data_IF_377692447241
#
_entry.id   IF_377692447241
#
_cell.length_a   1.000
_cell.length_b   1.000
_cell.length_c   1.000
_cell.angle_alpha   90.00
_cell.angle_beta   90.00
_cell.angle_gamma   90.00
#
_symmetry.space_group_name_H-M   'P 1'
#
loop_
_entity.id
_entity.type
_entity.pdbx_description
1 polymer ?
#
# COMPACT_ATOMS: atom_id res chain seq x y z
N UNK A 1 4.41 -5.16 -22.61
CA UNK A 1 3.00 -4.78 -23.03
C UNK A 1 2.40 -5.69 -24.39
N UNK A 2 2.87 -5.70 -25.65
CA UNK A 2 2.30 -6.18 -26.74
C UNK A 2 1.85 -8.07 -26.50
N UNK A 3 2.74 -8.57 -25.48
CA UNK A 3 1.90 -10.32 -24.77
C UNK A 3 0.94 -9.84 -23.87
N UNK A 4 0.71 -8.97 -23.18
CA UNK A 4 -0.21 -9.13 -22.03
C UNK A 4 -1.51 -8.45 -23.20
N UNK A 5 -1.24 -7.66 -23.78
CA UNK A 5 -2.08 -6.95 -25.17
C UNK A 5 -3.11 -8.60 -25.81
N UNK A 6 -2.06 -9.29 -26.48
CA UNK A 6 -2.73 -10.39 -27.50
C UNK A 6 -3.09 -11.29 -26.43
N UNK A 7 -2.58 -11.82 -25.18
CA UNK A 7 -3.47 -12.48 -24.61
C UNK A 7 -5.04 -11.68 -23.88
N UNK A 8 -5.13 -10.87 -23.25
CA UNK A 8 -6.12 -10.10 -22.82
C UNK A 8 -7.23 -10.01 -23.59
N UNK A 9 -6.63 -9.94 -25.10
CA UNK A 9 -7.64 -9.87 -26.34
C UNK A 9 -8.07 -11.36 -26.58
N UNK A 10 -7.53 -12.15 -26.40
CA UNK A 10 -7.45 -13.73 -26.35
C UNK A 10 -8.17 -14.56 -25.57
N UNK A 11 -9.79 -13.68 -24.82
CA UNK A 11 -9.69 -14.38 -23.67
C UNK A 11 -8.91 -14.55 -22.71
N UNK A 12 -7.65 -14.55 -22.36
CA UNK A 12 -7.01 -14.86 -21.10
C UNK A 12 -6.51 -16.32 -21.57
N UNK A 13 -6.80 -16.71 -22.35
CA UNK A 13 -6.02 -18.25 -22.87
C UNK A 13 -4.51 -18.02 -22.48
N UNK A 14 -3.67 -19.46 -21.68
CA UNK A 14 -2.95 -18.88 -21.15
C UNK A 14 -1.98 -20.05 -21.99
N UNK A 15 -2.57 -20.64 -22.91
CA UNK A 15 -1.55 -21.67 -23.64
C UNK A 15 -0.95 -21.91 -24.61
N UNK A 16 -0.91 -19.93 -25.31
CA UNK A 16 0.19 -19.06 -26.37
C UNK A 16 0.48 -18.58 -25.85
N UNK A 17 0.97 -18.18 -24.34
CA UNK A 17 2.00 -16.65 -23.66
C UNK A 17 3.07 -17.02 -24.05
N UNK A 18 3.89 -17.84 -23.69
CA UNK A 18 5.32 -18.02 -23.99
C UNK A 18 5.51 -17.84 -25.70
N UNK A 19 5.02 -18.32 -26.57
CA UNK A 19 5.03 -18.43 -27.88
C UNK A 19 4.85 -16.69 -28.28
N UNK A 20 3.65 -16.50 -28.07
CA UNK A 20 3.46 -14.68 -27.98
C UNK A 20 4.69 -14.17 -27.37
N UNK A 21 5.24 -14.40 -26.51
CA UNK A 21 6.31 -13.43 -25.88
C UNK A 21 7.76 -13.59 -26.30
N UNK A 22 7.94 -15.04 -26.78
CA UNK A 22 8.92 -15.08 -28.09
C UNK A 22 8.85 -14.38 -29.20
N UNK A 23 7.46 -14.70 -29.95
CA UNK A 23 7.53 -14.36 -31.61
C UNK A 23 8.06 -12.61 -31.42
N UNK A 24 6.93 -12.03 -30.24
CA UNK A 24 7.21 -10.45 -30.12
C UNK A 24 8.92 -9.99 -30.15
N UNK A 25 8.94 -10.77 -29.01
CA UNK A 25 10.96 -10.26 -28.91
C UNK A 25 11.57 -10.64 -30.29
N UNK A 26 11.04 -11.52 -30.99
CA UNK A 26 11.93 -11.89 -31.97
C UNK A 26 11.86 -10.63 -33.41
N UNK A 27 10.36 -10.11 -32.95
CA UNK A 27 10.33 -9.45 -34.31
C UNK A 27 10.93 -7.84 -33.69
N UNK A 28 10.28 -7.32 -32.67
CA UNK A 28 10.35 -6.04 -32.14
C UNK A 28 12.00 -5.87 -31.14
N UNK A 29 12.38 -7.31 -30.63
CA UNK A 29 13.84 -6.47 -29.95
C UNK A 29 14.52 -7.61 -29.97
N UNK A 30 14.89 -7.42 -31.17
CA UNK A 30 16.00 -8.64 -31.80
C UNK A 30 17.98 -7.79 -31.37
N UNK A 31 18.13 -9.17 -30.83
CA UNK A 31 19.34 -7.99 -29.54
C UNK A 31 19.36 -8.13 -28.07
N UNK A 32 17.59 -8.06 -27.66
CA UNK A 32 17.63 -8.01 -26.24
C UNK A 32 18.21 -9.65 -26.08
N UNK A 33 18.99 -9.02 -24.53
CA UNK A 33 19.76 -9.68 -23.55
C UNK A 33 18.76 -10.02 -22.62
N UNK A 34 17.32 -9.69 -22.42
CA UNK A 34 16.39 -9.43 -21.34
C UNK A 34 15.40 -10.41 -21.26
N UNK A 35 15.49 -11.65 -22.25
CA UNK A 35 14.37 -12.80 -22.44
C UNK A 35 13.30 -12.83 -21.20
N UNK A 36 14.37 -13.72 -20.09
CA UNK A 36 13.75 -14.23 -18.65
C UNK A 36 13.36 -12.67 -18.08
N UNK A 37 13.66 -11.70 -17.74
CA UNK A 37 12.78 -10.53 -17.52
C UNK A 37 11.18 -10.15 -18.48
N UNK A 38 11.55 -9.93 -19.54
CA UNK A 38 10.23 -10.09 -19.97
C UNK A 38 9.44 -11.22 -19.63
N UNK A 39 10.04 -12.55 -19.64
CA UNK A 39 8.86 -13.58 -18.96
C UNK A 39 8.49 -13.69 -18.07
N UNK A 40 9.53 -13.32 -16.82
CA UNK A 40 8.80 -13.59 -16.19
C UNK A 40 8.03 -12.34 -15.26
N UNK A 41 8.27 -10.77 -15.80
CA UNK A 41 7.18 -9.79 -16.14
C UNK A 41 6.12 -10.23 -16.55
N UNK A 42 6.08 -10.93 -17.60
CA UNK A 42 4.54 -11.31 -18.43
C UNK A 42 3.57 -12.56 -17.59
N UNK A 43 4.05 -13.11 -17.00
CA UNK A 43 3.99 -14.67 -16.66
C UNK A 43 3.63 -14.11 -15.29
N UNK A 44 4.23 -13.71 -14.41
CA UNK A 44 4.06 -12.74 -13.46
C UNK A 44 2.74 -12.12 -13.62
N UNK A 45 2.33 -11.26 -14.08
CA UNK A 45 1.35 -10.22 -14.47
C UNK A 45 0.08 -11.16 -14.33
N UNK A 46 -0.02 -12.08 -15.08
CA UNK A 46 -0.65 -13.55 -15.51
C UNK A 46 -1.08 -13.94 -14.16
N UNK A 47 -0.29 -14.93 -14.02
CA UNK A 47 -0.10 -15.36 -12.35
C UNK A 47 -1.19 -14.60 -11.27
N UNK A 48 -1.03 -12.88 -11.29
CA UNK A 48 -1.52 -12.48 -9.98
C UNK A 48 -2.26 -11.23 -10.84
N UNK A 49 -3.26 -11.75 -12.10
CA UNK A 49 -4.36 -10.85 -12.37
C UNK A 49 -5.20 -11.07 -11.65
N UNK A 50 -5.90 -11.61 -11.05
CA UNK A 50 -7.46 -11.57 -9.99
C UNK A 50 -6.89 -10.59 -9.14
N UNK A 51 -5.88 -10.64 -8.06
CA UNK A 51 -5.45 -9.65 -7.57
C UNK A 51 -5.19 -8.28 -7.84
N UNK A 52 -3.82 -8.05 -8.98
CA UNK A 52 -3.97 -7.07 -9.78
C UNK A 52 -5.34 -6.53 -10.21
N UNK A 53 -6.14 -6.86 -10.61
CA UNK A 53 -7.85 -6.34 -11.38
C UNK A 53 -8.31 -5.89 -10.36
N UNK A 54 -8.36 -6.79 -8.62
CA UNK A 54 -9.14 -6.43 -7.62
C UNK A 54 -8.52 -5.22 -6.97
N UNK A 55 -6.97 -4.65 -7.19
CA UNK A 55 -6.77 -3.44 -6.32
C UNK A 55 -7.07 -2.28 -7.41
N UNK A 56 -6.57 -2.61 -9.10
CA UNK A 56 -7.38 -1.45 -9.87
C UNK A 56 -8.55 -1.18 -9.49
N UNK A 57 -9.61 -2.24 -9.88
CA UNK A 57 -11.07 -1.41 -9.49
C UNK A 57 -10.82 -0.90 -7.91
N UNK A 58 -10.25 -1.59 -6.75
CA UNK A 58 -10.63 -0.24 -5.49
C UNK A 58 -9.95 1.17 -6.05
N UNK A 59 -8.72 1.21 -6.95
CA UNK A 59 -8.53 2.53 -7.02
C UNK A 59 -9.05 3.28 -8.17
N UNK A 60 -10.13 2.38 -8.97
CA UNK A 60 -10.85 3.44 -9.70
C UNK A 60 -12.45 2.61 -9.45
N UNK A 61 -13.00 2.88 -8.88
CA UNK A 61 -14.35 2.60 -8.54
C UNK A 61 -14.83 2.70 -9.63
N UNK A 62 -14.98 4.00 -9.97
CA UNK A 62 -16.06 4.30 -11.83
C UNK A 62 -15.88 3.66 -12.76
N UNK A 63 -14.99 2.91 -12.62
CA UNK A 63 -14.30 2.06 -14.05
C UNK A 63 -13.71 0.76 -13.78
N UNK A 64 -15.21 -0.45 -13.99
CA UNK A 64 -15.17 -1.69 -14.02
C UNK A 64 -14.01 -2.00 -14.78
N UNK A 65 -13.03 -3.31 -14.20
CA UNK A 65 -11.74 -3.67 -14.85
C UNK A 65 -12.16 -3.61 -16.39
N UNK A 66 -12.81 -4.43 -16.71
CA UNK A 66 -13.67 -4.43 -17.99
C UNK A 66 -13.88 -3.39 -18.87
N UNK A 67 -14.18 -2.18 -18.19
CA UNK A 67 -14.84 -0.76 -19.15
C UNK A 67 -13.42 -0.33 -19.40
N UNK A 68 -11.85 -0.73 -18.68
CA UNK A 68 -10.99 0.42 -18.30
C UNK A 68 -10.65 -0.41 -20.19
N UNK A 69 -10.12 0.48 -20.96
CA UNK A 69 -9.23 0.43 -22.42
C UNK A 69 -7.93 -1.01 -22.31
N UNK A 70 -8.39 -2.23 -22.85
CA UNK A 70 -7.17 -3.10 -22.87
C UNK A 70 -5.89 -2.57 -22.59
N UNK A 71 -5.40 -1.63 -23.47
CA UNK A 71 -4.05 -0.98 -22.97
C UNK A 71 -3.79 -1.07 -21.69
N UNK A 72 -4.75 0.20 -21.29
CA UNK A 72 -4.00 0.78 -19.95
C UNK A 72 -4.90 -0.12 -18.89
N UNK A 73 -5.61 -1.09 -18.77
CA UNK A 73 -5.84 -2.25 -18.21
C UNK A 73 -4.28 -2.90 -17.91
N UNK A 74 -3.57 -3.27 -19.38
CA UNK A 74 -2.53 -3.88 -19.23
C UNK A 74 -1.18 -3.36 -18.56
N UNK A 75 -1.19 -1.89 -18.83
CA UNK A 75 -0.18 -1.03 -17.74
C UNK A 75 -0.06 -0.66 -16.79
N UNK A 76 -1.31 -0.79 -15.98
CA UNK A 76 -1.55 -0.94 -14.55
C UNK A 76 -1.43 -2.35 -14.38
N UNK A 77 -1.59 -3.10 -15.07
CA UNK A 77 -1.52 -5.06 -14.42
C UNK A 77 0.01 -4.47 -14.31
N UNK A 78 0.82 -4.21 -15.34
CA UNK A 78 2.93 -4.17 -15.49
C UNK A 78 2.99 -3.33 -14.07
N UNK A 79 2.53 -1.95 -14.31
CA UNK A 79 2.73 -1.26 -13.31
C UNK A 79 2.85 -1.19 -11.72
N UNK A 80 1.38 -2.20 -11.78
CA UNK A 80 1.50 -2.63 -10.36
C UNK A 80 1.91 -3.90 -10.11
N UNK A 81 2.42 -4.84 -10.72
CA UNK A 81 2.81 -5.85 -10.34
C UNK A 81 4.73 -5.37 -10.31
N UNK A 82 4.83 -4.76 -11.02
CA UNK A 82 6.36 -4.10 -10.29
C UNK A 82 6.68 -3.45 -9.29
N UNK A 83 5.18 -2.73 -8.77
CA UNK A 83 5.30 -2.01 -7.31
C UNK A 83 5.35 -3.02 -6.57
N UNK A 84 4.55 -4.30 -6.57
CA UNK A 84 4.29 -5.13 -5.47
C UNK A 84 5.08 -6.12 -5.29
N UNK A 85 5.54 -6.64 -6.30
CA UNK A 85 6.82 -7.55 -6.05
C UNK A 85 7.90 -7.47 -7.21
N UNK A 86 8.04 -6.64 -7.66
CA UNK A 86 9.46 -6.52 -8.14
C UNK A 86 10.77 -5.92 -7.42
N UNK A 87 11.84 -6.11 -7.57
CA UNK A 87 13.16 -5.74 -6.90
C UNK A 87 13.50 -4.17 -6.80
N UNK A 88 12.52 -3.51 -5.57
CA UNK A 88 13.00 -1.84 -5.38
C UNK A 88 14.38 -1.45 -5.32
N UNK A 89 15.22 -2.51 -5.21
CA UNK A 89 16.60 -1.91 -5.29
C UNK A 89 16.89 -2.11 -6.52
N UNK A 90 16.39 -2.75 -7.51
CA UNK A 90 16.95 -2.57 -9.14
C UNK A 90 16.13 -1.41 -9.74
N UNK A 91 14.82 -1.28 -9.46
CA UNK A 91 13.16 -0.29 -10.23
C UNK A 91 12.87 0.43 -8.77
N UNK A 92 13.44 1.37 -8.66
CA UNK A 92 12.35 2.20 -7.43
C UNK A 92 10.95 2.61 -8.24
N UNK A 93 9.73 2.30 -7.04
CA UNK A 93 8.76 2.23 -7.27
C UNK A 93 8.23 3.64 -8.10
N UNK A 94 8.92 4.99 -7.91
CA UNK A 94 8.40 5.83 -9.02
C UNK A 94 9.07 5.78 -10.52
N UNK A 95 9.58 5.31 -10.75
CA UNK A 95 10.54 5.18 -11.64
C UNK A 95 9.71 4.03 -12.11
N UNK A 96 9.50 2.97 -12.10
CA UNK A 96 8.34 1.99 -12.77
C UNK A 96 6.86 2.75 -12.95
N UNK A 97 6.08 3.72 -11.55
CA UNK A 97 5.11 4.27 -12.25
C UNK A 97 5.35 5.38 -13.38
N UNK A 98 6.62 6.18 -13.15
CA UNK A 98 7.12 6.58 -14.88
C UNK A 98 6.57 6.41 -15.55
N UNK A 99 7.30 4.80 -15.74
CA UNK A 99 7.77 4.01 -17.21
C UNK A 99 6.06 3.71 -18.14
N UNK A 100 5.72 2.98 -16.80
CA UNK A 100 4.45 2.91 -17.16
C UNK A 100 3.15 3.91 -17.60
N UNK A 101 3.47 4.95 -16.90
CA UNK A 101 2.48 6.50 -17.10
C UNK A 101 3.13 6.74 -19.10
N UNK A 102 4.60 6.68 -19.48
CA UNK A 102 5.27 6.54 -20.69
C UNK A 102 4.47 5.71 -21.54
N UNK A 103 4.64 4.49 -20.95
CA UNK A 103 4.01 3.26 -21.85
C UNK A 103 2.50 3.16 -22.18
N UNK A 104 1.65 4.08 -21.32
CA UNK A 104 0.12 4.21 -21.55
C UNK A 104 0.56 5.48 -22.46
N UNK A 105 1.53 6.39 -22.75
CA UNK A 105 1.16 7.74 -23.43
C UNK A 105 1.39 6.75 -24.83
N UNK A 106 1.99 6.28 -25.22
CA UNK A 106 2.91 5.23 -26.39
C UNK A 106 2.08 4.25 -27.05
N UNK A 107 1.03 3.96 -25.97
CA UNK A 107 0.00 2.90 -26.35
C UNK A 107 -1.64 3.42 -26.43
N UNK A 108 -1.71 4.25 -25.87
CA UNK A 108 -3.18 5.07 -25.58
C UNK A 108 -3.24 6.10 -25.75
N UNK A 109 -1.95 7.17 -25.79
CA UNK A 109 -2.22 8.55 -25.78
C UNK A 109 -2.25 9.34 -24.87
N UNK A 110 -2.31 10.72 -25.06
CA UNK A 110 -2.52 11.69 -23.46
C UNK A 110 -3.12 11.10 -22.36
N UNK A 111 -4.44 10.97 -23.02
CA UNK A 111 -5.29 10.53 -22.15
C UNK A 111 -5.45 9.13 -21.35
N UNK A 112 -4.97 8.26 -21.78
CA UNK A 112 -4.01 6.93 -21.15
C UNK A 112 -3.14 7.14 -20.31
N UNK A 113 -2.13 8.24 -20.32
CA UNK A 113 -1.28 8.08 -19.28
C UNK A 113 -1.76 9.30 -18.51
N UNK A 114 -2.56 10.20 -18.43
CA UNK A 114 -3.23 10.54 -17.28
C UNK A 114 -3.66 9.50 -16.16
N UNK A 115 -4.72 9.01 -17.08
CA UNK A 115 -5.55 7.91 -16.35
C UNK A 115 -4.84 7.08 -15.43
N UNK A 116 -3.62 6.31 -16.37
CA UNK A 116 -2.58 5.53 -15.53
C UNK A 116 -1.74 5.75 -14.25
N UNK A 117 -1.53 7.76 -14.34
CA UNK A 117 -1.21 8.33 -13.55
C UNK A 117 -1.98 8.50 -12.28
N UNK A 118 -3.04 8.73 -12.87
CA UNK A 118 -4.19 9.01 -11.28
C UNK A 118 -4.37 7.74 -10.48
N UNK A 119 -4.61 6.28 -11.40
CA UNK A 119 -4.63 5.26 -10.93
C UNK A 119 -3.45 4.98 -10.32
N UNK A 120 -2.66 4.53 -10.99
CA UNK A 120 -0.73 4.36 -10.21
C UNK A 120 -0.87 5.17 -8.61
N UNK A 121 -1.29 6.60 -9.45
CA UNK A 121 -0.56 7.88 -8.34
C UNK A 121 -1.26 7.38 -7.15
N UNK A 122 -2.73 6.88 -7.07
CA UNK A 122 -3.72 6.61 -5.67
C UNK A 122 -2.65 5.30 -5.18
N UNK A 123 -2.61 4.01 -5.93
CA UNK A 123 -2.39 3.03 -5.73
C UNK A 123 -1.12 3.24 -4.44
N UNK A 124 -0.28 3.95 -5.22
CA UNK A 124 1.41 4.48 -4.66
C UNK A 124 1.05 5.06 -3.12
N UNK A 125 0.50 6.17 -3.65
CA UNK A 125 -0.18 6.58 -1.95
C UNK A 125 -0.37 5.58 -0.63
N UNK A 126 -1.45 5.06 -1.83
CA UNK A 126 -2.12 3.82 -0.41
C UNK A 126 -1.05 3.27 0.07
N UNK A 127 0.21 2.48 -0.49
CA UNK A 127 0.99 1.81 -0.37
C UNK A 127 1.94 2.36 0.55
N UNK A 128 2.01 3.65 1.07
CA UNK A 128 2.92 4.62 2.12
C UNK A 128 3.91 5.16 1.09
N UNK A 129 3.83 5.09 -0.10
CA UNK A 129 4.89 6.10 -0.61
C UNK A 129 6.38 5.51 -0.66
N UNK A 130 6.63 3.91 -0.85
CA UNK A 130 7.89 3.28 -0.77
C UNK A 130 8.96 3.98 -1.86
N UNK A 131 10.28 4.37 -1.18
CA UNK A 131 11.27 5.26 -1.72
C UNK A 131 11.38 6.44 -1.98
N UNK A 132 10.03 6.86 -1.69
CA UNK A 132 10.04 8.54 -1.65
C UNK A 132 11.80 9.26 -1.37
N UNK A 133 12.49 9.14 -0.50
CA UNK A 133 13.66 9.75 -0.08
C UNK A 133 14.80 9.05 -0.70
N UNK A 134 14.58 8.24 -1.59
CA UNK A 134 15.66 8.14 -2.62
C UNK A 134 15.96 8.63 -3.76
N UNK A 135 15.23 9.15 -4.15
CA UNK A 135 15.42 10.24 -5.48
C UNK A 135 15.77 11.53 -5.43
N UNK A 136 16.25 12.29 -5.40
CA UNK A 136 16.68 13.68 -5.59
C UNK A 136 15.31 14.68 -6.38
N UNK A 137 15.17 15.63 -5.36
CA UNK A 137 13.63 17.00 -6.03
C UNK A 137 13.64 17.08 -7.28
N UNK A 138 12.89 17.06 -7.91
CA UNK A 138 12.49 17.67 -9.29
C UNK A 138 11.14 18.96 -9.18
N UNK A 139 10.92 19.95 -9.04
CA UNK A 139 10.57 21.24 -9.46
C UNK A 139 9.03 21.13 -9.91
N UNK A 140 8.51 21.97 -8.73
CA UNK A 140 7.32 22.67 -8.96
C UNK A 140 6.35 22.86 -10.43
N UNK A 141 4.86 22.79 -10.48
CA UNK A 141 3.79 23.17 -10.14
C UNK A 141 2.18 23.29 -10.13
N UNK A 142 1.43 23.23 -9.59
CA UNK A 142 0.82 24.73 -9.40
C UNK A 142 -0.56 24.76 -8.01
N UNK A 143 0.38 25.97 -7.37
CA UNK A 143 -0.20 26.57 -5.89
C UNK A 143 -0.02 25.62 -4.96
N UNK A 144 1.29 25.28 -4.60
CA UNK A 144 2.15 24.89 -3.35
C UNK A 144 1.65 25.84 -2.58
N UNK A 145 0.39 25.48 -1.76
CA UNK A 145 0.28 25.55 0.13
C UNK A 145 2.02 25.41 0.67
N UNK A 146 2.58 26.11 1.17
CA UNK A 146 4.23 25.77 1.59
C UNK A 146 3.76 24.92 2.64
N UNK A 147 5.13 23.77 2.46
CA UNK A 147 5.44 23.00 3.90
C UNK A 147 4.68 23.40 4.71
N UNK A 148 4.77 24.87 5.48
CA UNK A 148 4.37 25.47 6.62
C UNK A 148 3.22 25.93 6.57
N UNK A 149 2.58 25.87 5.86
CA UNK A 149 1.17 26.12 5.13
C UNK A 149 0.16 25.13 5.28
N UNK A 150 0.78 23.66 5.00
CA UNK A 150 0.11 22.88 5.06
C UNK A 150 -1.08 22.34 6.02
N UNK A 151 -2.30 21.85 5.72
CA UNK A 151 -3.08 21.82 6.93
C UNK A 151 -2.95 20.69 7.94
N UNK A 152 -2.48 20.98 9.45
CA UNK A 152 -1.77 19.23 9.46
C UNK A 152 -3.14 18.38 10.28
N UNK A 153 -3.11 17.05 9.65
CA UNK A 153 -3.87 16.53 10.42
C UNK A 153 -3.31 15.69 11.41
N UNK A 154 -4.04 15.47 12.74
CA UNK A 154 -3.64 14.64 13.89
C UNK A 154 -4.32 13.57 13.76
N UNK A 155 -3.07 12.58 14.24
CA UNK A 155 -4.23 10.99 14.32
C UNK A 155 -3.59 10.30 15.35
N UNK A 156 -4.19 9.51 16.58
CA UNK A 156 -3.52 8.17 17.18
C UNK A 156 -3.86 6.95 16.93
N UNK A 157 -2.84 6.40 17.32
CA UNK A 157 -2.65 5.42 16.84
C UNK A 157 -2.14 4.10 17.89
N UNK A 158 -2.44 2.77 17.95
CA UNK A 158 -1.44 1.72 18.91
C UNK A 158 -0.60 0.43 18.60
N UNK A 159 0.27 0.28 19.47
CA UNK A 159 0.99 -0.75 19.32
C UNK A 159 -0.43 -1.57 20.39
N UNK A 160 -1.30 -2.49 20.31
CA UNK A 160 -1.99 -3.06 21.20
C UNK A 160 -1.72 -4.39 21.39
N UNK A 161 -1.51 -4.46 22.96
CA UNK A 161 -1.13 -6.20 22.74
C UNK A 161 -1.90 -6.60 23.80
N UNK A 162 -2.12 -8.22 24.26
CA UNK A 162 -2.51 -8.78 25.52
C UNK A 162 -1.11 -9.98 25.59
N UNK A 163 -1.67 -10.05 27.28
CA UNK A 163 -1.03 -10.76 27.55
C UNK A 163 -1.90 -12.52 27.95
N UNK A 164 -0.99 -13.51 27.04
CA UNK A 164 -1.36 -14.98 27.31
C UNK A 164 -0.91 -15.94 28.07
N UNK A 165 -1.13 -17.01 28.38
CA UNK A 165 0.05 -18.15 28.99
C UNK A 165 1.01 -18.43 27.91
N UNK A 166 0.85 -18.25 27.23
CA UNK A 166 2.16 -18.01 26.32
C UNK A 166 3.57 -17.02 25.52
N UNK A 167 2.58 -16.30 26.62
CA UNK A 167 3.38 -15.03 25.80
C UNK A 167 2.43 -13.35 25.68
N UNK A 168 2.97 -12.83 24.88
CA UNK A 168 2.54 -11.45 24.47
C UNK A 168 2.11 -11.57 23.27
N UNK A 169 0.91 -11.45 22.69
CA UNK A 169 0.53 -11.26 21.25
C UNK A 169 0.34 -9.72 21.22
N UNK A 170 -0.05 -9.14 19.66
CA UNK A 170 0.04 -7.77 18.92
C UNK A 170 -0.93 -8.17 18.23
N UNK A 171 -2.46 -6.83 18.33
CA UNK A 171 -3.32 -6.97 17.03
C UNK A 171 -3.17 -6.30 16.18
N UNK A 172 -2.76 -6.47 15.11
CA UNK A 172 -2.43 -6.38 13.85
C UNK A 172 -4.01 -6.16 13.18
N UNK A 173 -4.15 -5.16 11.92
CA UNK A 173 -5.23 -4.77 11.13
C UNK A 173 -4.62 -5.02 9.54
N UNK A 174 -4.96 -5.79 8.96
CA UNK A 174 -4.61 -6.11 7.32
C UNK A 174 -5.25 -4.93 6.68
N UNK A 175 -4.55 -4.59 5.73
CA UNK A 175 -5.11 -3.97 4.80
C UNK A 175 -5.83 -4.47 3.04
N UNK A 176 -6.23 -4.27 2.26
CA UNK A 176 -6.30 -4.66 1.08
C UNK A 176 -5.36 -4.70 0.31
N UNK A 177 -4.05 -4.25 0.46
CA UNK A 177 -3.02 -4.24 -0.13
C UNK A 177 -2.22 -5.35 0.10
N UNK A 178 -2.69 -6.05 1.38
CA UNK A 178 -1.93 -7.48 1.46
C UNK A 178 -0.64 -6.76 2.80
N UNK A 179 -0.62 -5.72 3.17
CA UNK A 179 -0.14 -5.25 4.49
C UNK A 179 -0.08 -5.78 5.70
N UNK A 180 -0.44 -6.14 6.89
CA UNK A 180 -0.33 -6.03 8.60
C UNK A 180 -0.09 -4.61 8.97
N UNK A 181 -0.62 -3.83 9.38
CA UNK A 181 -0.14 -2.84 9.80
C UNK A 181 -0.70 -1.85 11.13
N UNK A 182 -0.66 -1.27 11.75
CA UNK A 182 -1.12 -0.67 13.07
C UNK A 182 -2.41 0.19 12.94
N UNK A 183 -3.55 -0.07 13.61
CA UNK A 183 -5.09 0.84 13.66
C UNK A 183 -4.39 2.40 14.45
N UNK A 184 -5.19 3.37 13.56
CA UNK A 184 -4.86 4.58 13.56
C UNK A 184 -6.05 5.53 13.31
N UNK A 185 -6.25 6.59 13.66
CA UNK A 185 -7.32 7.06 13.28
C UNK A 185 -7.35 8.99 13.85
N UNK A 186 -8.10 9.42 13.63
CA UNK A 186 -8.09 11.02 13.65
C UNK A 186 -8.41 11.83 15.05
N UNK A 187 -7.81 12.45 14.90
CA UNK A 187 -7.93 12.88 16.65
C UNK A 187 -8.93 14.22 16.38
N UNK A 188 -10.37 14.11 17.45
CA UNK A 188 -11.57 15.18 17.15
C UNK A 188 -11.20 16.27 18.02
N UNK A 189 -12.03 16.85 17.95
CA UNK A 189 -11.48 18.86 18.41
C UNK A 189 -11.99 18.95 20.04
N UNK A 190 -12.44 17.84 20.68
CA UNK A 190 -12.72 17.36 21.48
C UNK A 190 -12.02 16.51 23.19
N UNK A 191 -11.42 15.84 22.17
CA UNK A 191 -10.27 14.69 22.92
C UNK A 191 -9.17 14.93 22.68
N UNK A 192 -7.95 14.24 23.45
CA UNK A 192 -6.54 13.96 24.04
C UNK A 192 -6.55 12.60 22.70
N UNK A 193 -5.03 13.32 22.52
CA UNK A 193 -4.01 11.65 21.89
C UNK A 193 -4.41 10.81 21.98
N UNK A 194 -4.75 10.25 23.50
CA UNK A 194 -4.74 8.86 24.35
C UNK A 194 -6.49 8.45 24.13
N UNK A 195 -7.20 9.73 24.24
CA UNK A 195 -8.92 9.75 24.11
C UNK A 195 -8.99 9.35 22.99
N UNK A 196 -8.67 10.17 22.00
CA UNK A 196 -8.65 9.32 20.28
C UNK A 196 -7.82 7.90 20.17
N UNK A 197 -6.81 7.75 20.54
CA UNK A 197 -6.35 6.66 20.18
C UNK A 197 -7.18 5.33 20.57
N UNK A 198 -8.09 5.80 22.12
CA UNK A 198 -9.03 4.62 22.94
C UNK A 198 -9.98 4.08 22.12
N UNK A 199 -10.64 5.34 21.39
CA UNK A 199 -11.82 5.40 20.65
C UNK A 199 -11.84 5.09 19.11
N UNK A 200 -10.71 5.13 18.32
CA UNK A 200 -10.30 4.81 17.24
C UNK A 200 -10.20 2.97 17.39
N UNK A 201 -9.56 2.84 18.48
CA UNK A 201 -8.93 1.43 18.01
C UNK A 201 -10.34 0.64 18.30
N UNK A 202 -11.25 1.39 19.30
CA UNK A 202 -12.47 0.77 19.56
C UNK A 202 -12.84 0.34 18.25
N UNK A 203 -13.49 1.74 17.81
CA UNK A 203 -14.39 1.44 16.66
C UNK A 203 -13.76 0.16 15.57
N UNK A 204 -12.36 0.55 15.29
CA UNK A 204 -11.93 -0.08 14.31
C UNK A 204 -11.36 -1.52 14.25
N UNK A 205 -11.37 -1.82 15.72
CA UNK A 205 -11.07 -3.27 15.86
C UNK A 205 -11.84 -3.83 17.25
N UNK A 206 -13.04 -3.29 17.63
CA UNK A 206 -13.49 -3.79 18.80
C UNK A 206 -13.23 -3.70 19.89
N UNK A 207 -11.55 -3.85 20.05
CA UNK A 207 -10.91 -3.70 21.56
C UNK A 207 -11.32 -2.16 22.21
N UNK A 208 -11.21 -2.92 23.79
CA UNK A 208 -11.02 -1.96 24.55
C UNK A 208 -9.78 -1.98 24.89
N UNK A 209 -9.09 -0.65 25.29
CA UNK A 209 -7.45 -0.49 25.25
C UNK A 209 -7.27 0.51 26.76
N UNK A 210 -6.18 0.10 27.27
CA UNK A 210 -5.25 1.32 28.65
C UNK A 210 -4.26 1.64 27.77
N UNK A 211 -4.04 3.13 27.40
CA UNK A 211 -2.99 3.71 26.50
C UNK A 211 -1.64 3.83 27.53
N UNK A 212 -0.47 3.19 27.32
CA UNK A 212 0.38 3.14 28.24
C UNK A 212 1.55 4.12 27.64
N UNK A 213 2.55 3.83 27.29
CA UNK A 213 3.83 4.52 26.91
C UNK A 213 3.77 4.84 25.47
N UNK A 214 4.04 6.29 25.43
CA UNK A 214 4.42 6.82 23.90
C UNK A 214 5.83 6.09 23.35
N UNK A 215 5.20 5.74 21.93
CA UNK A 215 5.97 4.86 21.16
C UNK A 215 7.20 5.76 20.11
N UNK A 216 6.10 6.83 19.90
CA UNK A 216 6.79 7.77 18.89
C UNK A 216 6.02 8.69 18.36
N UNK A 217 6.24 9.42 17.01
CA UNK A 217 5.37 10.04 16.03
C UNK A 217 6.09 9.68 14.34
N UNK A 218 5.18 9.89 14.00
CA UNK A 218 5.58 9.80 12.25
C UNK A 218 4.72 10.83 11.79
N UNK A 219 5.40 11.21 10.75
CA UNK A 219 4.61 12.51 10.01
C UNK A 219 4.79 12.05 8.43
N UNK A 220 3.79 12.01 7.73
CA UNK A 220 3.95 11.69 6.66
C UNK A 220 2.74 13.29 5.73
N UNK A 221 3.19 13.32 4.38
CA UNK A 221 2.09 14.15 4.16
C UNK A 221 1.27 12.81 2.71
N UNK A 222 -0.17 13.51 3.12
CA UNK A 222 -1.52 12.28 2.60
C UNK A 222 -1.95 13.73 1.63
N UNK A 223 -2.51 13.46 0.78
CA UNK A 223 -3.38 13.81 -0.53
C UNK A 223 -4.46 14.17 -0.81
N UNK A 224 -5.56 14.63 -0.14
CA UNK A 224 -7.49 14.20 -0.07
C UNK A 224 -7.79 14.67 -1.50
N UNK A 225 -8.13 14.07 -2.35
CA UNK A 225 -9.24 14.46 -3.39
C UNK A 225 -9.80 16.00 -3.13
N UNK A 226 -10.49 16.58 -2.49
CA UNK A 226 -10.98 17.98 -2.08
C UNK A 226 -9.90 18.70 -1.22
N UNK A 227 -9.48 18.13 -0.81
CA UNK A 227 -8.82 19.29 0.80
C UNK A 227 -7.20 19.24 0.21
N UNK A 228 -6.64 19.19 -0.79
CA UNK A 228 -5.26 18.82 -1.54
C UNK A 228 -4.50 18.29 -0.41
N UNK A 229 -2.77 18.89 -0.71
CA UNK A 229 -2.04 18.07 0.03
C UNK A 229 -2.34 18.44 1.73
N UNK A 230 -1.80 17.63 2.94
CA UNK A 230 -2.20 17.99 4.11
C UNK A 230 -0.77 16.70 4.76
N UNK A 231 -0.40 17.46 5.70
CA UNK A 231 0.53 16.44 6.88
C UNK A 231 -0.43 15.94 7.82
N UNK A 232 0.06 14.82 7.53
CA UNK A 232 -0.86 13.46 8.75
C UNK A 232 0.59 13.18 9.83
N UNK A 233 0.28 13.92 11.14
CA UNK A 233 1.00 13.70 11.84
C UNK A 233 0.17 12.46 13.01
N UNK A 234 1.08 10.91 12.93
CA UNK A 234 0.26 10.27 14.31
C UNK A 234 1.55 9.92 15.21
N UNK A 235 0.72 9.98 15.99
CA UNK A 235 1.43 9.75 17.66
C UNK A 235 0.77 8.08 17.85
N UNK A 236 1.62 7.00 18.12
CA UNK A 236 2.09 5.74 18.63
C UNK A 236 2.19 5.72 19.97
N UNK A 237 1.51 4.67 20.90
CA UNK A 237 1.65 4.45 21.55
C UNK A 237 1.56 2.97 22.19
N UNK A 238 1.92 2.41 23.09
CA UNK A 238 1.47 1.25 23.68
C UNK A 238 0.30 1.07 24.07
N UNK A 239 -0.28 0.02 23.77
CA UNK A 239 -2.05 0.00 24.97
C UNK A 239 -1.96 -1.61 25.37
N UNK A 240 -2.40 -1.65 25.84
CA UNK A 240 -2.66 -2.94 26.71
C UNK A 240 -4.43 -3.24 26.49
N UNK A 241 -4.65 -4.39 25.84
CA UNK A 241 -5.69 -5.19 26.00
C UNK A 241 -6.51 -5.08 26.80
N UNK A 242 -7.55 -4.82 27.23
CA UNK A 242 -8.45 -4.51 28.89
C UNK A 242 -9.62 -5.03 28.36
N UNK A 243 -10.45 -5.54 27.15
CA UNK A 243 -11.78 -5.82 26.92
C UNK A 243 -11.96 -5.82 25.13
N UNK A 244 -13.05 -6.77 25.42
CA UNK A 244 -13.59 -6.26 23.45
C UNK A 244 -13.06 -8.01 22.96
N UNK A 245 -13.74 -8.13 22.02
CA UNK A 245 -13.52 -9.34 21.16
C UNK A 245 -12.89 -8.97 19.96
N UNK A 246 -11.83 -9.09 19.23
CA UNK A 246 -10.75 -8.62 18.32
C UNK A 246 -12.09 -8.89 17.42
N UNK A 247 -12.04 -8.25 16.15
CA UNK A 247 -12.75 -8.13 14.98
C UNK A 247 -13.40 -7.13 14.25
N UNK A 248 -12.78 -6.99 12.84
CA UNK A 248 -12.93 -5.96 12.04
C UNK A 248 -14.77 -5.08 12.12
N UNK A 249 -14.61 -4.11 12.27
CA UNK A 249 -16.02 -3.13 12.76
C UNK A 249 -15.92 -2.74 10.88
N UNK A 250 -17.23 -3.19 10.34
CA UNK A 250 -16.94 -3.36 8.80
C UNK A 250 -17.52 -1.96 8.32
N UNK A 251 -17.02 -0.74 8.29
CA UNK A 251 -17.40 0.35 8.13
C UNK A 251 -16.53 1.38 7.68
N UNK A 252 -15.22 1.16 7.68
CA UNK A 252 -14.22 1.98 7.22
C UNK A 252 -12.97 1.70 6.89
N UNK A 253 -12.45 2.14 6.03
CA UNK A 253 -11.11 2.16 5.80
C UNK A 253 -10.00 1.30 4.91
N UNK A 254 -10.46 0.87 3.74
CA UNK A 254 -9.70 -0.29 3.05
C UNK A 254 -8.87 -1.51 3.62
N UNK A 255 -9.30 -1.87 5.31
CA UNK A 255 -8.88 -2.99 5.76
C UNK A 255 -9.91 -4.19 5.51
N UNK A 256 -9.36 -5.51 5.61
CA UNK A 256 -10.05 -6.69 4.73
C UNK A 256 -10.08 -8.05 6.22
N UNK A 257 -8.99 -7.38 6.84
CA UNK A 257 -9.07 -8.57 8.19
C UNK A 257 -8.03 -7.71 9.72
N UNK A 258 -8.31 -8.66 10.57
CA UNK A 258 -7.94 -8.17 11.44
C UNK A 258 -7.33 -9.60 12.52
N UNK A 259 -6.00 -9.60 13.13
CA UNK A 259 -5.81 -10.62 13.96
C UNK A 259 -4.59 -10.91 15.12
N UNK A 260 -4.33 -11.63 15.95
CA UNK A 260 -3.55 -11.31 16.82
C UNK A 260 -2.09 -12.02 16.43
N UNK A 261 -0.95 -11.48 16.67
CA UNK A 261 0.31 -12.21 16.12
C UNK A 261 1.33 -12.38 17.51
N UNK A 262 1.61 -13.55 17.82
CA UNK A 262 3.08 -13.74 18.48
C UNK A 262 4.06 -13.21 18.26
N UNK A 263 4.75 -12.15 19.57
CA UNK A 263 6.03 -11.77 19.05
C UNK A 263 7.45 -12.56 17.71
N UNK A 264 7.24 -13.72 17.88
CA UNK A 264 7.80 -14.26 17.07
C UNK A 264 7.06 -14.51 15.37
N UNK A 265 6.13 -14.35 15.23
CA UNK A 265 5.78 -14.11 14.01
C UNK A 265 5.85 -12.86 13.71
N UNK A 266 5.47 -11.59 14.06
CA UNK A 266 5.90 -10.52 13.74
C UNK A 266 7.14 -10.21 12.19
N UNK A 267 8.01 -10.79 12.24
CA UNK A 267 9.14 -10.74 11.59
C UNK A 267 8.72 -11.30 10.12
N UNK A 268 7.79 -12.20 9.82
CA UNK A 268 7.53 -12.69 9.36
C UNK A 268 5.78 -12.18 8.41
N UNK A 269 5.58 -10.92 8.72
CA UNK A 269 4.82 -10.47 8.48
C UNK A 269 5.05 -9.26 7.22
N UNK A 270 4.36 -9.59 6.16
CA UNK A 270 4.01 -8.33 5.37
C UNK A 270 3.97 -7.30 6.35
N UNK A 271 4.76 -6.16 6.55
CA UNK A 271 4.46 -4.57 7.15
C UNK A 271 4.66 -3.51 6.51
N UNK A 272 4.55 -2.33 6.51
CA UNK A 272 5.39 -1.24 6.11
C UNK A 272 6.23 -0.85 6.98
N UNK A 273 7.47 -0.32 6.32
CA UNK A 273 8.81 -0.02 7.02
C UNK A 273 8.30 1.04 7.98
N UNK A 274 7.73 1.82 8.03
CA UNK A 274 7.17 3.34 8.65
C UNK A 274 7.07 2.77 9.99
N UNK A 275 5.97 1.41 10.03
CA UNK A 275 5.26 0.94 11.57
C UNK A 275 6.78 -0.22 12.63
N UNK A 276 7.21 -0.51 11.57
CA UNK A 276 8.32 -1.63 12.08
C UNK A 276 8.95 -0.75 13.48
N UNK A 277 9.64 0.40 13.18
CA UNK A 277 10.14 0.76 14.07
C UNK A 277 9.21 1.25 15.53
N UNK A 278 8.16 1.42 15.92
CA UNK A 278 7.00 1.36 16.95
C UNK A 278 6.67 0.03 17.38
N UNK A 279 6.48 -0.97 16.15
CA UNK A 279 6.25 -2.47 16.73
C UNK A 279 8.03 -2.64 17.24
N UNK A 280 8.78 -2.62 17.19
CA UNK A 280 10.69 -3.41 17.43
C UNK A 280 10.42 -2.42 18.62
N UNK A 281 10.31 -1.08 18.80
CA UNK A 281 9.77 -0.56 20.36
C UNK A 281 9.08 -1.01 21.64
N UNK A 282 7.67 -1.00 20.82
CA UNK A 282 6.82 -2.28 21.78
C UNK A 282 7.55 -3.43 22.12
N UNK A 283 7.82 -4.26 21.43
CA UNK A 283 8.59 -5.40 21.96
C UNK A 283 9.35 -5.32 22.90
N UNK A 284 10.11 -4.47 22.60
CA UNK A 284 11.24 -3.91 23.38
C UNK A 284 10.80 -3.52 24.96
N UNK A 285 9.87 -2.85 25.09
CA UNK A 285 8.91 -2.64 26.62
C UNK A 285 8.57 -3.59 27.20
N UNK A 286 7.83 -4.87 26.46
CA UNK A 286 6.78 -6.05 26.45
C UNK A 286 8.18 -6.85 27.01
N UNK A 287 9.61 -6.93 26.56
CA UNK A 287 10.47 -8.16 26.85
C UNK A 287 10.21 -7.43 28.46
N UNK A 288 10.70 -5.86 28.64
CA UNK A 288 11.20 -5.76 29.72
C UNK A 288 10.06 -5.80 30.90
N UNK A 289 8.76 -5.97 30.62
CA UNK A 289 7.84 -6.01 31.36
C UNK A 289 7.92 -7.61 32.05
N UNK A 290 8.22 -8.03 31.71
CA UNK A 290 8.49 -9.98 31.58
C UNK A 290 9.30 -10.41 32.83
N UNK A 291 10.24 -9.44 33.13
CA UNK A 291 11.33 -9.35 34.25
C UNK A 291 11.05 -8.99 35.52
#
# INVERSE_FOLDING_TARGET
>A
MQALFEWDFNERKNDRVEDSIFRIVQEFGPGLDELDFIQELVLGVIKYQDKLDDIIEKAAPDWPIHQIAVVDRNVLRIGLFELLFGDKKEVPARVAINESIELAKTFGGENSGRFVNGVLGTIYKELGEPGKDEMPAKKKRPKDVTYEEMPIEKLGGAVVYRQTDAGFELALVHDVFGYWTLSKGHIEANENEKECTAREIKEETNLDIEVEDELGKNEYIASHPEKGKMRKQVIYFLAKCVGGELRLQAEKGGLDNVDWFTLPEIPDLRMYDDVLPFVTKAINLLKLKKS
#
